data_IF_982920906313
#
_entry.id   IF_982920906313
#
_cell.length_a   1.000
_cell.length_b   1.000
_cell.length_c   1.000
_cell.angle_alpha   90.00
_cell.angle_beta   90.00
_cell.angle_gamma   90.00
#
_symmetry.space_group_name_H-M   'P 1'
#
loop_
_entity.id
_entity.type
_entity.pdbx_description
1 polymer ?
#
# COMPACT_ATOMS: atom_id res chain seq x y z
N UNK A 1 10.19 9.20 3.24
CA UNK A 1 10.04 8.80 4.32
C UNK A 1 11.01 9.22 5.62
N UNK A 2 11.65 9.96 5.50
CA UNK A 2 12.59 10.60 6.35
C UNK A 2 11.87 11.73 7.11
N UNK A 3 11.38 12.15 6.03
CA UNK A 3 10.84 13.76 6.66
C UNK A 3 9.20 13.37 7.21
N UNK A 4 8.46 12.25 6.94
CA UNK A 4 7.39 11.97 7.43
C UNK A 4 7.46 11.46 9.22
N UNK A 5 8.77 10.77 9.07
CA UNK A 5 9.54 9.73 10.42
C UNK A 5 9.92 10.88 11.41
N UNK A 6 10.30 12.47 11.01
CA UNK A 6 10.77 13.39 11.93
C UNK A 6 9.45 14.11 11.82
N UNK A 7 8.43 14.06 11.20
CA UNK A 7 7.05 14.59 11.85
C UNK A 7 6.38 13.91 12.55
N UNK A 8 6.84 12.35 12.40
CA UNK A 8 6.19 11.60 13.47
C UNK A 8 6.54 11.75 14.46
N UNK A 9 7.93 12.52 15.04
CA UNK A 9 8.77 12.51 16.31
C UNK A 9 9.87 11.12 16.44
N UNK A 10 9.76 10.27 15.33
CA UNK A 10 10.33 9.43 15.41
C UNK A 10 9.55 7.84 15.11
N UNK A 11 10.64 6.70 14.58
CA UNK A 11 10.42 5.75 13.88
C UNK A 11 9.22 4.98 15.60
N UNK A 12 9.61 4.74 16.33
CA UNK A 12 8.53 4.25 17.27
C UNK A 12 7.18 5.25 17.35
N UNK A 13 7.10 6.50 17.50
CA UNK A 13 5.72 7.07 17.20
C UNK A 13 5.12 6.91 16.35
N UNK A 14 6.17 6.69 14.73
CA UNK A 14 5.11 6.08 13.88
C UNK A 14 4.66 4.75 13.76
N UNK A 15 5.44 4.32 14.19
CA UNK A 15 5.22 2.43 14.45
C UNK A 15 3.84 2.56 15.21
N UNK A 16 3.85 2.96 16.40
CA UNK A 16 2.85 3.55 17.48
C UNK A 16 1.28 3.97 16.56
N UNK A 17 1.24 4.79 16.20
CA UNK A 17 0.28 5.50 15.69
C UNK A 17 0.14 4.99 14.35
N UNK A 18 0.54 3.93 13.58
CA UNK A 18 -0.14 3.41 12.46
C UNK A 18 -0.11 1.73 12.87
N UNK A 19 -0.17 1.48 14.47
CA UNK A 19 -0.42 0.19 15.13
C UNK A 19 0.59 -1.12 15.11
N UNK A 20 2.01 -0.62 13.80
CA UNK A 20 3.23 -1.84 13.73
C UNK A 20 2.97 -1.76 14.94
N UNK A 21 3.78 -3.55 15.28
CA UNK A 21 3.97 -3.58 16.69
C UNK A 21 5.45 -3.72 16.81
N UNK A 22 6.35 -3.63 15.58
CA UNK A 22 7.54 -3.81 15.46
C UNK A 22 8.37 -2.10 14.57
N UNK A 23 8.99 -1.10 15.24
CA UNK A 23 10.09 -0.48 14.79
C UNK A 23 10.59 -0.72 13.36
N UNK A 24 11.24 -1.79 13.35
CA UNK A 24 12.13 -2.22 12.58
C UNK A 24 11.10 -2.54 10.91
N UNK A 25 9.54 -2.65 11.01
CA UNK A 25 8.90 -2.68 9.78
C UNK A 25 9.25 -0.85 8.95
N UNK A 26 9.03 -0.55 9.94
CA UNK A 26 9.35 1.20 9.71
C UNK A 26 10.36 1.39 9.61
N UNK A 27 11.59 1.07 10.04
CA UNK A 27 12.95 1.31 9.81
C UNK A 27 13.61 0.76 8.14
N UNK A 28 12.76 -0.64 7.61
CA UNK A 28 12.73 -1.43 6.59
C UNK A 28 11.90 -0.86 5.21
N UNK A 29 10.91 -0.08 5.43
CA UNK A 29 10.20 1.48 4.73
C UNK A 29 11.44 2.62 4.25
N UNK A 30 12.74 2.94 5.23
CA UNK A 30 13.73 3.17 4.61
C UNK A 30 14.41 3.18 3.69
N UNK A 31 15.01 1.68 3.57
CA UNK A 31 15.47 0.98 2.73
C UNK A 31 14.88 0.61 1.52
N UNK A 32 13.61 0.33 1.72
CA UNK A 32 12.74 -0.37 0.54
C UNK A 32 11.63 0.73 0.28
N UNK A 33 11.58 1.71 0.81
CA UNK A 33 10.46 2.36 0.52
C UNK A 33 8.67 1.94 1.55
N UNK A 34 7.59 2.28 1.64
CA UNK A 34 6.67 2.50 2.36
C UNK A 34 5.87 1.69 1.17
N UNK A 35 5.15 0.70 1.79
CA UNK A 35 4.15 0.13 0.96
C UNK A 35 2.92 0.93 0.74
N UNK A 36 2.32 0.73 -0.68
CA UNK A 36 1.52 1.41 -1.27
C UNK A 36 -0.34 2.10 -0.32
N UNK A 37 -0.53 0.44 0.07
CA UNK A 37 -1.79 0.56 1.37
C UNK A 37 -1.39 1.40 2.64
N UNK A 38 0.23 1.72 3.44
CA UNK A 38 0.35 2.32 4.75
C UNK A 38 0.48 3.70 4.34
N UNK A 39 0.86 4.11 3.29
CA UNK A 39 1.18 5.76 2.87
C UNK A 39 -0.08 6.54 3.09
N UNK A 40 -1.51 6.23 2.73
CA UNK A 40 -2.37 6.74 3.29
C UNK A 40 -2.37 6.77 4.99
N UNK A 41 -2.03 5.87 5.39
CA UNK A 41 -2.37 5.77 7.07
C UNK A 41 -0.87 6.96 7.66
N UNK A 42 0.20 6.69 6.96
CA UNK A 42 1.06 7.83 6.83
C UNK A 42 1.05 9.14 6.62
N UNK A 43 0.49 9.63 5.98
CA UNK A 43 -0.50 11.25 5.39
C UNK A 43 -1.25 11.06 6.40
N UNK A 44 -2.10 10.75 6.81
CA UNK A 44 -3.55 11.07 8.02
C UNK A 44 -2.71 11.27 9.14
N UNK A 45 -1.37 10.53 9.86
CA UNK A 45 -0.50 10.42 10.80
C UNK A 45 0.49 11.94 10.78
N UNK A 46 1.15 12.12 9.65
CA UNK A 46 2.01 12.75 9.33
C UNK A 46 1.71 14.20 8.99
N UNK A 47 0.86 14.42 8.08
CA UNK A 47 0.08 15.37 7.30
C UNK A 47 1.77 14.90 5.84
N UNK A 48 2.42 14.18 5.79
CA UNK A 48 3.07 14.47 4.59
C UNK A 48 2.69 13.21 3.47
N UNK A 49 2.75 13.92 2.55
CA UNK A 49 2.05 13.13 0.99
C UNK A 49 2.78 12.21 0.66
N UNK A 50 1.94 11.05 0.07
CA UNK A 50 2.36 10.13 -0.86
C UNK A 50 3.93 10.22 -1.13
N UNK A 51 4.03 10.84 -2.11
CA UNK A 51 4.90 11.53 -2.89
C UNK A 51 5.79 11.65 -2.77
N UNK A 52 5.70 12.16 -1.02
CA UNK A 52 7.28 12.93 -0.45
C UNK A 52 7.79 11.45 0.38
N UNK A 53 6.91 10.63 0.68
CA UNK A 53 7.21 9.14 1.13
C UNK A 53 7.81 8.60 0.67
N UNK A 54 7.26 8.17 -1.33
CA UNK A 54 8.68 7.23 -2.03
C UNK A 54 8.75 8.02 -3.33
N UNK A 55 9.72 8.89 -3.40
CA UNK A 55 9.58 9.50 -4.59
C UNK A 55 10.01 8.60 -5.90
N UNK A 56 10.68 6.76 -5.35
CA UNK A 56 11.03 6.04 -6.66
C UNK A 56 9.77 5.18 -7.37
N UNK A 57 8.63 6.05 -6.84
CA UNK A 57 7.36 5.03 -7.53
C UNK A 57 6.57 6.14 -8.10
N UNK A 58 6.40 5.86 -9.36
CA UNK A 58 5.10 6.46 -10.47
C UNK A 58 3.65 6.35 -9.37
N UNK A 59 3.41 7.54 -8.38
CA UNK A 59 2.05 7.12 -7.71
C UNK A 59 1.13 7.69 -8.56
N UNK A 60 1.38 8.62 -9.93
CA UNK A 60 -0.21 8.55 -11.01
C UNK A 60 -0.46 6.91 -11.46
N UNK A 61 -0.06 6.48 -11.15
CA UNK A 61 -0.48 4.82 -11.72
C UNK A 61 -1.05 4.37 -10.71
N UNK A 62 -0.29 4.43 -9.56
CA UNK A 62 -1.49 3.74 -8.03
C UNK A 62 -2.76 4.18 -7.67
N UNK A 63 -3.06 5.68 -8.08
CA UNK A 63 -4.70 6.06 -7.70
C UNK A 63 -5.71 5.28 -8.88
N UNK A 64 -4.60 5.06 -10.16
CA UNK A 64 -5.92 4.27 -10.95
C UNK A 64 -6.40 2.43 -10.83
N UNK A 65 -5.63 2.27 -9.46
CA UNK A 65 -5.89 0.72 -8.93
C UNK A 65 -6.59 0.74 -7.75
N UNK A 66 -6.40 1.72 -6.80
CA UNK A 66 -6.71 1.78 -5.24
C UNK A 66 -8.15 2.42 -5.41
N UNK A 67 -8.40 3.30 -6.35
CA UNK A 67 -9.70 3.93 -6.35
C UNK A 67 -10.93 2.70 -6.89
N UNK A 68 -10.38 1.08 -7.38
CA UNK A 68 -11.36 0.66 -7.88
C UNK A 68 -11.24 -0.36 -6.56
N UNK A 69 -12.81 0.09 -5.72
CA UNK A 69 -13.27 -1.12 -4.95
C UNK A 69 -13.53 -2.81 -5.67
N UNK A 70 -13.36 -2.91 -6.67
CA UNK A 70 -13.74 -3.94 -7.94
C UNK A 70 -12.63 -4.92 -8.11
N UNK A 71 -12.24 -5.55 -7.29
CA UNK A 71 -11.28 -6.60 -7.17
C UNK A 71 -11.33 -7.69 -5.99
N UNK A 72 -12.43 -7.32 -5.59
CA UNK A 72 -13.08 -8.58 -4.37
C UNK A 72 -14.06 -9.50 -5.18
N UNK A 73 -13.61 -9.87 -6.32
CA UNK A 73 -14.98 -11.17 -6.99
C UNK A 73 -14.30 -11.14 -8.53
N UNK A 74 -13.35 -12.06 -8.43
CA UNK A 74 -14.14 -13.86 -8.83
C UNK A 74 -12.55 -14.64 -9.15
N UNK A 75 -11.72 -15.42 -7.87
CA UNK A 75 -11.31 -16.88 -8.89
C UNK A 75 -12.46 -17.73 -8.07
N UNK A 76 -13.47 -17.75 -8.12
CA UNK A 76 -14.13 -19.34 -7.49
C UNK A 76 -15.24 -19.27 -8.72
N UNK A 77 -14.85 -20.35 -9.83
CA UNK A 77 -16.55 -20.51 -10.93
C UNK A 77 -15.49 -21.43 -12.37
N UNK A 78 -14.78 -22.58 -11.58
CA UNK A 78 -15.60 -23.61 -12.92
C UNK A 78 -15.85 -23.09 -14.35
N UNK A 79 -14.87 -24.01 -15.39
CA UNK A 79 -15.09 -23.92 -16.71
C UNK A 79 -15.77 -25.47 -16.72
N UNK A 80 -17.06 -25.55 -17.70
CA UNK A 80 -17.76 -26.06 -18.08
C UNK A 80 -17.31 -26.43 -19.52
N UNK A 81 -16.84 -27.32 -20.24
CA UNK A 81 -16.54 -27.61 -21.47
C UNK A 81 -17.74 -27.81 -22.01
N UNK A 82 -18.73 -27.23 -22.07
CA UNK A 82 -20.05 -27.33 -23.11
C UNK A 82 -19.65 -27.19 -24.55
N UNK A 83 -20.01 -28.46 -25.04
CA UNK A 83 -20.00 -28.95 -26.74
C UNK A 83 -19.85 -28.36 -27.69
N UNK A 84 -19.45 -30.26 -28.29
CA UNK A 84 -18.52 -29.66 -29.64
C UNK A 84 -19.12 -30.99 -30.40
N UNK A 85 -20.46 -31.68 -30.70
CA UNK A 85 -20.80 -32.44 -31.66
C UNK A 85 -20.04 -32.24 -32.79
N UNK A 86 -20.26 -33.03 -33.35
CA UNK A 86 -19.82 -33.67 -35.22
C UNK A 86 -18.39 -34.34 -35.65
N UNK A 87 -18.39 -35.39 -36.83
CA UNK A 87 -19.69 -35.96 -37.53
C UNK A 87 -20.43 -37.01 -36.88
#
# INVERSE_FOLDING_TARGET
>A
MRLAIDKAGGLKKLADALGKKRTQTVANWLTRGAPTEECPAIESVTGVPCELLRPNVDWKKFQRVLCDPDRSREVDSIQPPTGGGHP
#
